data_IF_923014552346
#
_entry.id   IF_923014552346
#
_cell.length_a   1.000
_cell.length_b   1.000
_cell.length_c   1.000
_cell.angle_alpha   90.00
_cell.angle_beta   90.00
_cell.angle_gamma   90.00
#
_symmetry.space_group_name_H-M   'P 1'
#
loop_
_entity.id
_entity.type
_entity.pdbx_description
1 polymer ?
#
# COMPACT_ATOMS: atom_id res chain seq x y z
N UNK A 1 -7.89 -9.96 18.20
CA UNK A 1 -8.38 -9.18 16.93
C UNK A 1 -7.67 -7.64 17.71
N UNK A 2 -7.45 -6.85 16.73
CA UNK A 2 -6.75 -5.55 17.24
C UNK A 2 -8.04 -4.57 16.09
N UNK A 3 -8.16 -3.69 16.53
CA UNK A 3 -8.77 -2.59 16.08
C UNK A 3 -7.86 -1.78 15.45
N UNK A 4 -7.88 -1.65 13.66
CA UNK A 4 -6.81 -0.59 13.31
C UNK A 4 -6.94 0.73 13.83
N UNK A 5 -7.98 1.10 14.52
CA UNK A 5 -7.98 2.61 14.92
C UNK A 5 -6.70 2.73 16.65
N UNK A 6 -6.59 1.36 16.93
CA UNK A 6 -6.05 1.39 18.57
C UNK A 6 -4.41 0.88 17.85
N UNK A 7 -3.89 0.63 16.82
CA UNK A 7 -2.77 0.15 16.62
C UNK A 7 -2.03 0.99 15.11
N UNK A 8 -3.05 1.38 14.42
CA UNK A 8 -2.34 2.49 13.68
C UNK A 8 -1.45 3.50 13.64
N UNK A 9 -1.86 4.40 15.04
CA UNK A 9 -1.30 5.54 15.69
C UNK A 9 -0.07 5.13 16.18
N UNK A 10 -0.20 3.78 17.13
CA UNK A 10 1.45 3.24 17.48
C UNK A 10 2.50 2.68 16.09
N UNK A 11 1.89 2.39 15.08
CA UNK A 11 2.70 2.11 14.41
C UNK A 11 3.47 3.49 13.55
N UNK A 12 2.37 4.49 13.70
CA UNK A 12 2.85 5.77 13.13
C UNK A 12 4.26 6.58 14.00
N UNK A 13 3.64 6.46 15.25
CA UNK A 13 4.69 6.89 16.21
C UNK A 13 5.72 6.49 16.08
N UNK A 14 6.21 5.19 15.83
CA UNK A 14 7.01 3.86 16.15
C UNK A 14 7.86 4.03 15.06
N UNK A 15 7.10 4.38 14.08
CA UNK A 15 7.65 4.17 12.25
C UNK A 15 7.20 3.13 11.73
N UNK A 16 7.07 1.93 12.43
CA UNK A 16 6.84 1.01 11.94
C UNK A 16 5.69 0.78 10.89
N UNK A 17 4.99 2.04 10.67
CA UNK A 17 3.97 2.16 9.93
C UNK A 17 4.67 1.84 8.53
N UNK A 18 6.01 2.38 7.85
CA UNK A 18 6.46 2.74 6.72
C UNK A 18 6.94 0.81 6.65
N UNK A 19 7.07 -0.30 6.96
CA UNK A 19 7.55 -1.33 6.68
C UNK A 19 6.33 -2.00 6.44
N UNK A 20 5.43 -1.44 7.85
CA UNK A 20 4.14 -2.40 7.64
C UNK A 20 3.64 -2.05 6.12
N UNK A 21 3.11 -1.24 5.78
CA UNK A 21 2.65 -0.75 4.90
C UNK A 21 2.85 -0.92 3.36
N UNK A 22 4.17 -1.18 3.26
CA UNK A 22 5.15 -1.88 2.16
C UNK A 22 4.87 -3.49 2.18
N UNK A 23 4.60 -3.93 3.29
CA UNK A 23 4.67 -5.45 3.63
C UNK A 23 2.85 -5.70 3.35
N UNK A 24 1.92 -4.93 3.25
CA UNK A 24 0.44 -4.50 2.86
C UNK A 24 0.39 -4.76 1.11
N UNK A 25 1.31 -3.33 0.86
CA UNK A 25 0.72 -3.03 -0.71
C UNK A 25 1.31 -4.56 -1.50
N UNK A 26 2.70 -5.19 -0.50
CA UNK A 26 3.13 -6.29 -1.69
C UNK A 26 1.74 -7.61 -1.51
N UNK A 27 1.49 -7.53 -0.73
CA UNK A 27 -0.05 -8.61 -0.53
C UNK A 27 -0.99 -8.08 -1.58
N UNK A 28 -1.32 -6.81 -1.24
CA UNK A 28 -2.17 -6.46 -2.34
C UNK A 28 -1.95 -6.38 -3.82
N UNK A 29 -0.62 -6.24 -4.04
CA UNK A 29 -0.27 -6.47 -5.85
C UNK A 29 -0.31 -7.60 -6.49
N UNK A 30 0.41 -8.74 -4.93
CA UNK A 30 -0.23 -10.40 -5.09
C UNK A 30 -1.28 -10.77 -5.64
N UNK A 31 -2.30 -10.21 -4.49
CA UNK A 31 -3.73 -10.82 -4.66
C UNK A 31 -3.89 -10.02 -5.91
N UNK A 32 -4.15 -8.67 -6.25
CA UNK A 32 -4.69 -8.25 -7.20
C UNK A 32 -4.19 -9.15 -8.85
N UNK A 33 -2.90 -9.54 -8.70
CA UNK A 33 -2.41 -10.30 -9.85
C UNK A 33 -3.20 -11.88 -9.96
N UNK A 34 -3.96 -12.24 -9.01
CA UNK A 34 -4.09 -13.27 -9.27
C UNK A 34 -5.73 -13.44 -10.10
N UNK A 35 -6.15 -12.23 -9.56
CA UNK A 35 -7.71 -11.57 -9.66
C UNK A 35 -7.78 -11.32 -11.34
N UNK A 36 -6.75 -10.32 -11.69
CA UNK A 36 -6.86 -10.03 -13.23
C UNK A 36 -6.78 -11.00 -14.44
N UNK A 37 -7.01 -12.76 -13.79
CA UNK A 37 -6.53 -13.24 -14.95
C UNK A 37 -7.79 -13.32 -15.27
N UNK A 38 -8.92 -13.27 -14.11
CA UNK A 38 -10.58 -13.32 -14.02
C UNK A 38 -11.36 -12.26 -14.67
N UNK A 39 -10.74 -11.35 -13.98
CA UNK A 39 -11.38 -9.83 -14.82
C UNK A 39 -9.69 -8.52 -14.46
N UNK A 40 -9.81 -8.67 -16.15
CA UNK A 40 -8.63 -7.40 -16.59
C UNK A 40 -8.77 -6.45 -16.02
N UNK A 41 -10.01 -5.51 -15.95
CA UNK A 41 -10.29 -4.02 -14.94
C UNK A 41 -10.29 -4.11 -13.30
N UNK A 42 -10.29 -5.26 -13.38
CA UNK A 42 -10.21 -5.77 -11.29
C UNK A 42 -9.05 -4.75 -11.02
N UNK A 43 -9.36 -4.21 -9.79
CA UNK A 43 -8.40 -3.10 -9.17
C UNK A 43 -8.73 -3.17 -7.85
N UNK A 44 -7.35 -2.85 -7.52
CA UNK A 44 -7.47 -2.43 -5.30
C UNK A 44 -6.23 -1.79 -5.31
N UNK A 45 -7.83 -0.52 -4.58
CA UNK A 45 -7.56 0.59 -3.55
C UNK A 45 -6.43 0.16 -2.55
N UNK A 46 -5.67 0.72 -2.34
CA UNK A 46 -4.67 0.55 -1.26
C UNK A 46 -4.32 1.72 -0.18
N UNK A 47 -4.62 2.02 1.11
CA UNK A 47 -4.45 3.04 2.05
C UNK A 47 -3.03 3.38 2.19
N UNK A 48 -2.33 4.63 2.18
CA UNK A 48 -1.35 4.82 2.08
C UNK A 48 -1.17 5.96 3.36
N UNK A 49 -0.37 6.04 4.02
CA UNK A 49 0.24 7.02 4.92
C UNK A 49 1.03 8.13 4.41
N UNK A 50 0.69 9.38 4.46
CA UNK A 50 1.76 10.46 4.03
C UNK A 50 3.01 10.43 4.06
N UNK A 51 3.57 9.48 5.41
CA UNK A 51 4.96 9.44 5.33
C UNK A 51 5.71 8.25 4.64
N UNK A 52 5.03 7.68 4.23
CA UNK A 52 5.26 6.92 3.47
C UNK A 52 5.37 7.63 1.64
N UNK A 53 4.75 8.27 1.93
CA UNK A 53 5.12 9.09 0.14
C UNK A 53 6.24 10.10 0.15
N UNK A 54 6.35 10.39 1.67
CA UNK A 54 8.08 11.14 1.77
C UNK A 54 9.04 10.54 1.77
N UNK A 55 9.17 8.48 1.95
CA UNK A 55 10.42 8.33 1.35
C UNK A 55 10.62 8.07 0.40
N UNK A 56 11.81 8.54 0.11
CA UNK A 56 12.04 8.49 -1.50
C UNK A 56 12.08 7.14 -2.54
N UNK A 57 12.40 6.08 -1.37
CA UNK A 57 12.34 4.44 -2.10
C UNK A 57 11.08 4.22 -2.22
N UNK A 58 10.09 4.52 -1.96
CA UNK A 58 8.22 4.31 -1.80
C UNK A 58 8.07 3.73 -3.25
N UNK A 59 8.37 4.62 -4.29
CA UNK A 59 7.55 4.79 -5.71
C UNK A 59 8.64 3.49 -6.17
N UNK A 60 9.50 3.28 -5.93
CA UNK A 60 11.08 2.29 -6.51
C UNK A 60 9.87 0.90 -6.09
N UNK A 61 10.15 0.71 -4.92
CA UNK A 61 9.57 -0.53 -4.19
C UNK A 61 7.91 -0.80 -4.80
N UNK A 62 7.38 0.08 -5.20
CA UNK A 62 5.74 -0.61 -5.29
C UNK A 62 6.13 -0.78 -6.47
N UNK A 63 6.85 -0.33 -7.94
CA UNK A 63 7.41 -0.32 -8.82
C UNK A 63 7.68 -2.25 -9.54
N UNK A 64 9.01 -1.98 -8.28
CA UNK A 64 9.43 -3.25 -8.32
C UNK A 64 8.92 -4.63 -8.47
N UNK A 65 7.90 -4.22 -7.50
CA UNK A 65 6.40 -5.47 -6.72
C UNK A 65 5.69 -5.95 -7.58
N UNK A 66 5.18 -4.44 -8.46
CA UNK A 66 4.01 -4.43 -10.04
C UNK A 66 4.81 -5.51 -11.14
N UNK A 67 6.30 -4.47 -11.24
CA UNK A 67 7.37 -5.32 -12.18
C UNK A 67 6.99 -7.11 -12.06
N UNK A 68 7.31 -7.40 -10.38
CA UNK A 68 8.09 -8.76 -10.30
C UNK A 68 6.64 -9.66 -10.51
N UNK A 69 5.25 -9.43 -10.11
CA UNK A 69 3.87 -9.80 -10.09
C UNK A 69 3.11 -9.97 -11.35
N UNK A 70 4.33 -9.15 -12.75
CA UNK A 70 3.76 -8.64 -13.87
C UNK A 70 2.29 -8.07 -13.91
N UNK A 71 1.83 -6.97 -13.40
CA UNK A 71 0.80 -6.24 -12.82
C UNK A 71 0.85 -4.92 -13.81
N UNK A 72 -0.02 -4.80 -14.10
CA UNK A 72 -0.36 -3.42 -14.88
C UNK A 72 -0.52 -2.36 -13.71
N UNK A 73 0.13 -1.12 -13.92
CA UNK A 73 -0.41 0.20 -12.85
C UNK A 73 -1.36 0.69 -12.37
N UNK A 74 -2.31 0.44 -13.76
CA UNK A 74 -3.77 0.54 -13.72
C UNK A 74 -4.61 -0.09 -12.68
N UNK A 75 -3.77 -1.36 -12.21
CA UNK A 75 -4.83 -2.40 -11.66
C UNK A 75 -4.42 -2.10 -10.33
N UNK A 76 -4.23 -1.13 -10.05
CA UNK A 76 -3.94 -0.32 -8.27
C UNK A 76 -4.11 0.90 -8.55
N UNK A 77 -4.84 1.58 -6.93
CA UNK A 77 -5.30 2.88 -6.86
C UNK A 77 -4.24 3.15 -5.36
N UNK A 78 -3.68 4.29 -4.92
CA UNK A 78 -3.37 4.49 -3.73
C UNK A 78 -3.87 5.75 -3.35
N UNK A 79 -4.55 5.61 -1.76
CA UNK A 79 -5.10 6.16 -1.26
C UNK A 79 -4.59 6.81 -0.27
N UNK A 80 -3.90 8.31 -0.31
CA UNK A 80 -3.57 9.01 0.53
C UNK A 80 -4.64 9.27 2.02
N UNK A 81 -4.09 8.80 3.30
CA UNK A 81 -4.68 9.02 4.17
C UNK A 81 -4.65 10.15 4.96
N UNK A 82 -5.66 10.97 5.36
CA UNK A 82 -5.92 12.34 5.54
C UNK A 82 -4.88 12.21 7.22
N UNK A 83 -4.76 11.48 8.08
CA UNK A 83 -4.13 11.55 9.15
C UNK A 83 -3.18 12.08 9.67
N UNK A 84 -2.19 12.20 8.57
CA UNK A 84 -0.81 12.87 8.36
C UNK A 84 -1.05 14.56 8.22
N UNK A 85 -1.97 14.72 7.07
CA UNK A 85 -2.19 16.27 7.04
C UNK A 85 -2.30 17.16 7.76
N UNK A 86 -2.74 17.37 8.68
CA UNK A 86 -3.68 17.79 9.69
C UNK A 86 -2.84 18.17 11.30
N UNK A 87 -1.31 17.90 10.93
CA UNK A 87 -0.31 18.41 12.04
C UNK A 87 0.23 19.04 12.32
#
# INVERSE_FOLDING_TARGET
KVSPVEFIPRLEEGGLIIPVSLWVIKKAIQACSKWVVYDPEFSVSINVSALQMLNSDFVKDVKKVLKKEKLAPKNIVLELTDSYMVR
#
